data_IF_772860962487
#
_entry.id   IF_772860962487
#
_cell.length_a   1.000
_cell.length_b   1.000
_cell.length_c   1.000
_cell.angle_alpha   90.00
_cell.angle_beta   90.00
_cell.angle_gamma   90.00
#
_symmetry.space_group_name_H-M   'P 1'
#
loop_
_entity.id
_entity.type
_entity.pdbx_description
1 polymer ?
#
# COMPACT_ATOMS: atom_id res chain seq x y z
N UNK A 1 14.62 -4.06 1.73
CA UNK A 1 13.38 -3.23 1.62
C UNK A 1 14.05 -1.97 2.55
N UNK A 2 14.87 -2.46 3.47
CA UNK A 2 15.45 -1.88 4.49
C UNK A 2 16.90 -0.76 4.01
N UNK A 3 17.65 -1.57 3.13
CA UNK A 3 18.61 -0.72 2.06
C UNK A 3 17.76 0.38 1.24
N UNK A 4 17.01 0.30 0.54
CA UNK A 4 16.25 0.88 -0.19
C UNK A 4 15.48 2.33 0.68
N UNK A 5 15.04 1.98 1.82
CA UNK A 5 14.54 3.15 2.75
C UNK A 5 15.98 3.83 3.54
N UNK A 6 16.76 3.28 3.70
CA UNK A 6 17.97 3.80 4.13
C UNK A 6 18.72 4.56 3.08
N UNK A 7 18.62 4.22 1.92
CA UNK A 7 19.04 5.31 0.44
C UNK A 7 18.38 6.07 0.58
N UNK A 8 17.03 6.44 0.67
CA UNK A 8 16.17 7.19 0.50
C UNK A 8 16.08 8.41 1.67
N UNK A 9 16.24 8.06 2.75
CA UNK A 9 16.38 8.86 3.89
C UNK A 9 17.71 9.19 3.96
N UNK A 10 18.74 8.71 3.55
CA UNK A 10 20.41 10.09 2.90
C UNK A 10 20.00 10.91 2.29
N UNK A 11 19.51 10.74 1.19
CA UNK A 11 18.87 11.56 0.01
C UNK A 11 17.78 12.37 0.02
N UNK A 12 17.18 12.60 1.98
CA UNK A 12 16.29 12.93 2.13
C UNK A 12 14.67 12.97 1.45
N UNK A 13 14.83 11.72 0.43
CA UNK A 13 13.36 11.58 -0.59
C UNK A 13 12.35 11.22 0.74
N UNK A 14 12.75 10.40 1.66
CA UNK A 14 11.76 9.60 2.66
C UNK A 14 11.71 10.08 4.07
N UNK A 15 10.90 10.25 4.74
CA UNK A 15 11.12 10.54 6.25
C UNK A 15 12.14 10.02 7.18
N UNK A 16 12.79 10.73 8.08
CA UNK A 16 14.07 10.02 8.34
C UNK A 16 13.83 8.66 10.07
N UNK A 17 12.28 9.25 10.12
CA UNK A 17 11.57 8.27 11.51
C UNK A 17 10.53 6.97 10.51
N UNK A 18 10.91 6.66 9.24
CA UNK A 18 10.37 5.40 8.40
C UNK A 18 11.17 4.07 9.28
N UNK A 19 10.13 3.08 9.94
CA UNK A 19 10.24 1.44 10.10
C UNK A 19 9.97 0.75 9.06
N UNK A 20 11.07 0.46 8.48
CA UNK A 20 11.11 -0.93 7.58
C UNK A 20 9.85 -1.63 7.92
N UNK A 21 9.86 -2.50 9.08
CA UNK A 21 8.80 -3.27 9.11
C UNK A 21 7.62 -2.71 9.31
N UNK A 22 6.92 -1.53 9.43
CA UNK A 22 5.96 -1.05 9.47
C UNK A 22 5.21 -0.74 8.07
N UNK A 23 6.73 -0.48 6.92
CA UNK A 23 6.26 -0.33 5.56
C UNK A 23 5.93 -1.71 5.11
N UNK A 24 6.34 -2.97 5.12
CA UNK A 24 6.39 -4.34 5.06
C UNK A 24 5.09 -4.50 5.38
N UNK A 25 3.96 -4.48 7.19
CA UNK A 25 3.20 -4.61 7.45
C UNK A 25 1.95 -3.60 6.54
N UNK A 26 2.24 -2.48 6.08
CA UNK A 26 0.90 -1.92 6.11
C UNK A 26 0.89 -1.99 3.86
N UNK A 27 2.04 -2.54 3.24
CA UNK A 27 1.92 -2.74 1.99
C UNK A 27 1.00 -4.50 2.11
N UNK A 28 1.19 -5.29 2.92
CA UNK A 28 0.62 -6.42 3.55
C UNK A 28 -0.76 -6.46 3.33
N UNK A 29 -1.00 -5.82 4.77
CA UNK A 29 -2.48 -5.13 5.17
C UNK A 29 -2.88 -4.51 4.19
N UNK A 30 -2.94 -3.61 3.05
CA UNK A 30 -3.43 -2.75 2.22
C UNK A 30 -4.20 -3.98 1.22
N UNK A 31 -3.05 -4.73 0.70
CA UNK A 31 -3.41 -5.73 -0.31
C UNK A 31 -4.01 -6.75 0.13
N UNK A 32 -4.06 -6.78 1.52
CA UNK A 32 -4.73 -8.34 1.78
C UNK A 32 -5.66 -8.15 2.36
N UNK A 33 -5.90 -7.29 2.80
CA UNK A 33 -7.46 -6.33 3.04
C UNK A 33 -8.30 -6.57 1.53
N UNK A 34 -8.27 -6.43 0.45
CA UNK A 34 -9.04 -6.37 -0.54
C UNK A 34 -9.05 -7.45 -1.10
N UNK A 35 -8.16 -8.54 -1.07
CA UNK A 35 -8.55 -9.80 -1.00
C UNK A 35 -9.06 -10.74 -0.30
N UNK A 36 -8.94 -10.45 1.01
CA UNK A 36 -9.67 -11.59 2.75
C UNK A 36 -10.79 -10.49 2.43
N UNK A 37 -11.25 -9.56 2.38
CA UNK A 37 -12.55 -8.95 2.65
C UNK A 37 -13.85 -9.06 0.79
N UNK A 38 -12.63 -9.69 0.15
CA UNK A 38 -13.42 -9.23 -1.21
C UNK A 38 -14.70 -9.65 -1.93
N UNK A 39 -15.24 -10.60 -1.21
CA UNK A 39 -16.90 -11.11 -1.40
C UNK A 39 -17.69 -9.80 -0.14
N UNK A 40 -17.34 -10.07 0.87
CA UNK A 40 -18.25 -8.85 1.25
C UNK A 40 -18.43 -7.61 1.34
N UNK A 41 -16.97 -7.16 0.78
CA UNK A 41 -17.00 -5.54 -0.02
C UNK A 41 -17.99 -5.62 -1.19
N UNK A 42 -17.23 -6.68 -2.23
CA UNK A 42 -18.25 -7.06 -3.13
C UNK A 42 -19.57 -6.93 -3.24
N UNK A 43 -19.94 -7.62 -2.14
CA UNK A 43 -21.45 -7.66 -1.82
C UNK A 43 -22.12 -5.74 -1.36
N UNK A 44 -21.17 -5.68 -0.42
CA UNK A 44 -21.34 -3.88 -0.12
C UNK A 44 -22.03 -2.94 -0.94
N UNK A 45 -20.69 -2.74 -1.85
CA UNK A 45 -20.36 -1.87 -2.56
C UNK A 45 -21.57 -2.42 -4.27
N UNK A 46 -21.72 -3.68 -4.75
CA UNK A 46 -22.24 -3.85 -5.73
C UNK A 46 -21.01 -3.93 -6.75
N UNK A 47 -19.77 -3.86 -6.66
CA UNK A 47 -18.40 -4.19 -7.67
C UNK A 47 -17.46 -5.39 -6.93
N UNK A 48 -16.78 -5.80 -8.61
CA UNK A 48 -15.77 -6.85 -8.26
C UNK A 48 -14.69 -6.27 -8.11
N UNK A 49 -13.90 -6.66 -6.56
CA UNK A 49 -13.28 -6.72 -5.95
C UNK A 49 -11.64 -7.33 -6.43
N UNK A 50 -12.24 -7.84 -7.50
CA UNK A 50 -11.03 -8.48 -7.97
C UNK A 50 -10.46 -8.65 -9.51
N UNK A 51 -11.77 -7.90 -10.07
CA UNK A 51 -11.49 -7.91 -11.80
C UNK A 51 -10.42 -6.62 -12.08
N UNK A 52 -9.32 -6.96 -13.43
CA UNK A 52 -8.28 -6.47 -13.75
C UNK A 52 -8.52 -4.77 -13.58
N UNK A 53 -9.48 -4.01 -13.29
CA UNK A 53 -9.87 -2.99 -13.67
C UNK A 53 -9.79 -2.05 -12.01
N UNK A 54 -10.39 -3.31 -11.29
CA UNK A 54 -10.28 -2.49 -9.84
C UNK A 54 -9.16 -2.85 -9.16
N UNK A 55 -8.31 -4.34 -9.65
CA UNK A 55 -7.37 -4.61 -9.26
C UNK A 55 -6.31 -3.29 -9.75
N UNK A 56 -6.03 -2.93 -10.46
CA UNK A 56 -4.87 -1.69 -11.43
C UNK A 56 -5.24 -0.08 -10.48
N UNK A 57 -6.83 -0.01 -10.24
CA UNK A 57 -7.40 0.93 -9.43
C UNK A 57 -7.10 0.76 -7.71
N UNK A 58 -7.43 -0.05 -6.61
CA UNK A 58 -6.15 -0.95 -6.16
C UNK A 58 -4.86 -0.34 -5.73
N UNK A 59 -4.18 -1.00 -6.73
CA UNK A 59 -2.30 -1.18 -6.75
C UNK A 59 -2.38 0.33 -6.70
N UNK A 60 -3.33 1.41 -7.09
CA UNK A 60 -2.31 3.13 -7.20
C UNK A 60 -3.30 3.79 -6.30
N UNK A 61 -4.60 3.34 -5.24
CA UNK A 61 -4.42 3.58 -4.14
C UNK A 61 -3.25 3.48 -2.85
N UNK A 62 -3.09 2.10 -3.16
CA UNK A 62 -2.00 1.82 -2.02
C UNK A 62 -0.83 2.50 -2.37
N UNK A 63 -0.07 2.44 -3.62
CA UNK A 63 0.90 2.97 -3.87
C UNK A 63 1.11 4.55 -3.41
N UNK A 64 -0.23 5.55 -3.59
CA UNK A 64 -0.25 6.87 -3.38
C UNK A 64 -0.31 6.95 -2.16
N UNK A 65 -0.99 6.50 -0.88
CA UNK A 65 -1.13 5.70 0.25
C UNK A 65 0.40 5.71 1.09
N UNK A 66 0.72 4.71 0.26
CA UNK A 66 2.43 4.58 0.91
C UNK A 66 3.07 5.49 0.68
N UNK A 67 3.22 5.97 -0.74
CA UNK A 67 4.19 7.32 -0.76
C UNK A 67 4.25 8.28 -0.72
N UNK A 68 2.72 8.71 -0.06
CA UNK A 68 2.72 9.94 0.56
C UNK A 68 3.03 9.94 2.31
N UNK A 69 2.68 8.74 2.65
CA UNK A 69 3.45 8.31 4.31
C UNK A 69 4.83 8.63 4.38
N UNK A 70 5.63 7.97 3.12
CA UNK A 70 6.81 7.57 3.13
C UNK A 70 7.68 9.03 2.90
N UNK A 71 6.89 10.22 2.06
CA UNK A 71 7.77 10.76 1.54
C UNK A 71 7.89 12.46 2.91
N UNK A 72 8.61 13.27 2.96
CA UNK A 72 9.19 14.16 3.36
C UNK A 72 8.75 15.22 3.17
#
# INVERSE_FOLDING_TARGET
MESLLDEGKKTQYFKPDIDPLQVNINIAALGGYYLINQHTLGLVYHISMVSPQALEARRKVIKETLLSWLFG
#
